data_IF_361064233132
#
_entry.id   IF_361064233132
#
_cell.length_a   1.000
_cell.length_b   1.000
_cell.length_c   1.000
_cell.angle_alpha   90.00
_cell.angle_beta   90.00
_cell.angle_gamma   90.00
#
_symmetry.space_group_name_H-M   'P 1'
#
loop_
_entity.id
_entity.type
_entity.pdbx_description
1 polymer ?
#
# COMPACT_ATOMS: atom_id res chain seq x y z
N UNK A 1 -14.20 30.41 -5.77
CA UNK A 1 -12.46 29.11 -5.87
C UNK A 1 -13.49 27.55 -5.90
N UNK A 2 -13.12 26.98 -6.62
CA UNK A 2 -13.33 25.76 -6.51
C UNK A 2 -12.66 24.33 -5.65
N UNK A 3 -12.91 23.83 -5.31
CA UNK A 3 -12.71 23.17 -3.63
C UNK A 3 -11.41 22.13 -4.64
N UNK A 4 -10.30 21.86 -4.28
CA UNK A 4 -9.42 21.14 -4.73
C UNK A 4 -9.32 19.69 -4.11
N UNK A 5 -8.95 18.78 -4.18
CA UNK A 5 -8.82 17.49 -3.35
C UNK A 5 -7.94 16.90 -3.60
N UNK A 6 -7.01 16.08 -2.30
CA UNK A 6 -5.91 15.34 -2.14
C UNK A 6 -6.52 13.85 -2.41
N UNK A 7 -5.94 13.01 -2.78
CA UNK A 7 -6.46 11.63 -2.66
C UNK A 7 -5.31 10.80 -2.42
N UNK A 8 -5.57 9.39 -1.57
CA UNK A 8 -4.77 8.45 -1.23
C UNK A 8 -5.27 7.53 -1.58
N UNK A 9 -4.30 6.59 -1.95
CA UNK A 9 -4.56 5.16 -2.42
C UNK A 9 -4.02 4.02 -1.36
N UNK A 10 -4.40 3.14 -0.44
CA UNK A 10 -4.32 2.07 0.06
C UNK A 10 -4.18 0.65 -0.57
N UNK A 11 -3.28 0.02 -0.79
CA UNK A 11 -3.90 -1.65 -1.11
C UNK A 11 -3.94 -1.97 0.22
N UNK A 12 -4.49 -2.82 0.54
CA UNK A 12 -5.09 -3.55 1.66
C UNK A 12 -4.96 -5.21 1.23
N UNK A 13 -4.43 -6.14 1.81
CA UNK A 13 -4.62 -7.40 2.02
C UNK A 13 -4.96 -7.71 3.30
N UNK A 14 -6.36 -8.47 3.62
CA UNK A 14 -6.67 -8.35 4.83
C UNK A 14 -6.10 -9.63 5.61
N UNK A 15 -4.98 -10.20 5.03
CA UNK A 15 -4.19 -11.52 5.26
C UNK A 15 -3.18 -10.85 6.31
N UNK A 16 -2.76 -9.94 6.44
CA UNK A 16 -1.90 -9.30 7.30
C UNK A 16 -0.68 -7.98 6.44
N UNK A 17 -1.12 -7.50 5.44
CA UNK A 17 -0.02 -6.07 5.07
C UNK A 17 -1.48 -5.11 4.23
N UNK A 18 -0.71 -3.70 4.46
CA UNK A 18 -1.74 -2.61 3.94
C UNK A 18 0.04 -2.04 3.46
N UNK A 19 -0.20 -0.96 2.29
CA UNK A 19 0.84 -0.53 1.48
C UNK A 19 -0.45 1.07 0.67
N UNK A 20 0.61 1.81 1.64
CA UNK A 20 0.31 3.16 0.70
C UNK A 20 0.83 3.95 0.92
N UNK A 21 0.98 4.45 -0.41
CA UNK A 21 2.35 5.79 -0.54
C UNK A 21 3.25 5.19 -0.31
N UNK A 22 3.85 3.74 -0.41
CA UNK A 22 5.16 3.16 0.07
C UNK A 22 5.61 2.98 1.22
N UNK A 23 4.88 2.81 2.58
CA UNK A 23 4.77 2.72 3.13
C UNK A 23 3.95 1.91 3.90
N UNK A 24 4.61 0.41 4.21
CA UNK A 24 3.83 -0.84 4.34
C UNK A 24 3.64 -0.99 6.05
N UNK A 25 2.34 -1.57 6.39
CA UNK A 25 1.92 -1.97 7.68
C UNK A 25 1.57 -2.76 7.84
N UNK A 26 2.39 -4.01 8.62
CA UNK A 26 1.86 -4.88 8.65
C UNK A 26 1.05 -5.81 10.04
N UNK A 27 0.67 -6.76 10.24
CA UNK A 27 -0.31 -7.19 10.88
C UNK A 27 0.54 -7.68 11.92
N UNK A 28 -0.12 -7.22 13.42
CA UNK A 28 0.47 -7.59 14.82
C UNK A 28 0.00 -8.96 15.85
N UNK A 29 -0.08 -9.20 16.68
CA UNK A 29 -1.04 -10.48 17.20
C UNK A 29 -2.50 -9.66 17.25
N UNK A 30 -3.20 -9.45 16.09
CA UNK A 30 -4.82 -8.78 16.23
C UNK A 30 -5.30 -9.69 15.11
N UNK A 31 -6.55 -9.52 15.24
CA UNK A 31 -7.82 -10.39 14.17
C UNK A 31 -7.68 -8.98 13.07
N UNK A 32 -7.51 -10.02 11.68
CA UNK A 32 -7.88 -9.32 10.47
C UNK A 32 -8.80 -8.40 10.39
N UNK A 33 -10.27 -8.44 10.73
CA UNK A 33 -10.47 -7.37 11.17
C UNK A 33 -10.95 -5.95 11.86
N UNK A 34 -9.46 -6.61 12.95
CA UNK A 34 -9.40 -5.50 14.19
C UNK A 34 -7.93 -4.42 13.16
N UNK A 35 -7.06 -5.32 12.56
CA UNK A 35 -5.79 -4.82 12.02
C UNK A 35 -6.57 -3.47 10.78
N UNK A 36 -7.22 -4.38 10.23
CA UNK A 36 -7.79 -3.16 8.86
C UNK A 36 -8.58 -2.34 9.44
N UNK A 37 -9.59 -2.19 10.21
CA UNK A 37 -10.03 -1.25 11.27
C UNK A 37 -9.10 -0.34 12.15
N UNK A 38 -7.86 -0.82 11.96
CA UNK A 38 -7.18 0.65 13.41
C UNK A 38 -6.64 0.95 12.45
N UNK A 39 -6.22 0.52 10.88
CA UNK A 39 -5.63 1.32 9.59
C UNK A 39 -6.82 2.56 9.28
N UNK A 40 -7.73 1.91 8.68
CA UNK A 40 -8.62 3.07 8.69
C UNK A 40 -9.32 3.85 9.36
N UNK A 41 -9.52 3.85 11.00
CA UNK A 41 -9.29 4.57 11.49
C UNK A 41 -8.50 5.60 11.89
N UNK A 42 -7.40 5.53 11.63
CA UNK A 42 -5.74 6.37 11.31
C UNK A 42 -6.39 7.15 10.55
N UNK A 43 -6.43 6.66 9.54
CA UNK A 43 -7.24 7.79 8.12
C UNK A 43 -8.71 8.48 8.33
N UNK A 44 -9.09 8.00 9.02
CA UNK A 44 -10.41 8.62 9.28
C UNK A 44 -10.01 9.71 10.39
N UNK A 45 -9.17 10.00 11.11
CA UNK A 45 -8.82 10.92 12.38
C UNK A 45 -7.56 12.08 11.44
N UNK A 46 -7.64 11.77 10.33
CA UNK A 46 -6.64 12.17 9.40
C UNK A 46 -7.61 13.39 8.52
N UNK A 47 -8.74 12.53 8.50
CA UNK A 47 -9.95 13.10 8.00
C UNK A 47 -10.33 12.75 6.20
N UNK A 48 -9.59 11.78 6.21
CA UNK A 48 -9.33 11.00 4.92
C UNK A 48 -11.00 10.33 4.79
N UNK A 49 -11.92 10.33 3.82
CA UNK A 49 -13.10 9.82 3.67
C UNK A 49 -13.00 8.81 2.20
N UNK A 50 -13.26 7.54 3.00
CA UNK A 50 -13.21 6.45 2.01
C UNK A 50 -14.29 7.12 0.70
N UNK A 51 -14.27 6.76 -0.58
CA UNK A 51 -14.53 7.16 -2.03
C UNK A 51 -14.80 5.80 -2.83
N UNK A 52 -14.09 5.04 -2.74
CA UNK A 52 -13.68 3.74 -3.45
C UNK A 52 -12.98 2.68 -3.34
N UNK A 53 -13.45 1.16 -3.51
CA UNK A 53 -12.90 0.02 -3.26
C UNK A 53 -12.43 -0.57 -4.65
N UNK A 54 -11.82 -1.26 -4.94
CA UNK A 54 -11.51 -1.82 -6.36
C UNK A 54 -10.79 -3.52 -6.00
N UNK A 55 -11.90 -4.22 -5.87
CA UNK A 55 -11.34 -5.86 -5.33
C UNK A 55 -10.12 -6.13 -6.36
N UNK A 56 -9.48 -6.93 -5.95
CA UNK A 56 -8.08 -7.68 -6.75
C UNK A 56 -8.59 -9.11 -6.18
N UNK A 57 -8.75 -9.26 -5.30
CA UNK A 57 -8.94 -11.30 -4.78
C UNK A 57 -9.56 -11.11 -3.86
N UNK A 58 -9.96 -12.11 -3.20
CA UNK A 58 -10.92 -12.48 -2.03
C UNK A 58 -10.56 -12.08 -1.02
N UNK A 59 -9.16 -11.48 -0.52
CA UNK A 59 -8.98 -11.30 0.98
C UNK A 59 -8.20 -9.79 0.22
N UNK A 60 -7.96 -8.89 -0.75
CA UNK A 60 -7.27 -7.81 -1.16
C UNK A 60 -7.84 -7.25 -2.13
N UNK A 61 -7.77 -5.71 -2.13
CA UNK A 61 -7.98 -4.31 -2.75
C UNK A 61 -7.44 -3.45 -2.67
N UNK A 62 -7.77 -2.34 -3.58
CA UNK A 62 -7.34 -0.58 -3.20
C UNK A 62 -8.62 -0.10 -2.82
N UNK A 63 -8.05 0.48 -1.39
CA UNK A 63 -8.93 1.25 -0.90
C UNK A 63 -9.00 3.05 -1.20
N UNK A 64 -9.53 3.79 -1.95
CA UNK A 64 -9.36 4.87 -2.57
C UNK A 64 -10.23 5.91 -1.74
N UNK A 65 -9.19 7.03 -0.93
CA UNK A 65 -9.48 8.15 -0.13
C UNK A 65 -9.67 9.54 -0.53
N UNK A 66 -10.40 9.79 -0.01
CA UNK A 66 -10.10 11.78 -0.97
C UNK A 66 -10.75 12.40 0.86
N UNK A 67 -9.88 13.77 0.56
CA UNK A 67 -9.93 15.12 1.95
C UNK A 67 -9.80 16.15 0.73
N UNK A 68 -10.50 17.55 1.24
CA UNK A 68 -10.14 18.79 0.79
C UNK A 68 -8.45 18.88 1.22
N UNK A 69 -8.09 19.34 -0.16
CA UNK A 69 -6.48 19.82 -0.26
C UNK A 69 -5.89 20.72 0.74
N UNK A 70 -4.67 19.96 0.95
CA UNK A 70 -3.98 21.22 2.46
C UNK A 70 -2.60 21.18 1.21
N UNK A 71 -2.19 22.53 2.18
CA UNK A 71 -0.49 22.58 1.88
C UNK A 71 0.24 21.79 2.45
N UNK A 72 0.89 20.89 0.59
CA UNK A 72 1.96 19.81 1.03
C UNK A 72 1.11 18.83 -0.18
N UNK A 73 0.51 18.39 -0.14
CA UNK A 73 -0.85 17.64 -0.59
C UNK A 73 -0.20 17.18 -2.13
N UNK A 74 0.16 18.14 -2.53
CA UNK A 74 0.69 17.81 -4.02
C UNK A 74 2.39 17.89 -4.05
N UNK A 75 2.84 17.61 -2.96
CA UNK A 75 4.66 17.26 -3.29
C UNK A 75 4.51 16.16 -3.92
N UNK A 76 5.29 16.37 -4.91
CA UNK A 76 5.43 14.69 -5.65
C UNK A 76 6.41 13.96 -4.66
N UNK A 77 5.51 12.97 -4.42
CA UNK A 77 6.09 11.25 -3.57
C UNK A 77 6.91 10.82 -4.67
N UNK A 78 8.24 10.70 -3.96
CA UNK A 78 10.02 10.38 -4.77
C UNK A 78 9.99 8.99 -5.35
N UNK A 79 10.13 9.01 -6.48
CA UNK A 79 9.90 7.85 -7.64
C UNK A 79 10.35 6.34 -6.37
N UNK A 80 9.50 5.40 -5.98
CA UNK A 80 9.84 4.13 -5.42
C UNK A 80 10.58 4.02 -5.53
N UNK A 81 11.66 3.53 -4.26
CA UNK A 81 13.24 2.86 -4.36
C UNK A 81 12.80 1.26 -5.55
N UNK A 82 13.12 1.31 -6.80
CA UNK A 82 13.25 0.18 -7.02
C UNK A 82 14.19 -0.71 -6.46
N UNK A 83 12.98 -1.94 -6.09
CA UNK A 83 13.57 -2.97 -4.99
C UNK A 83 13.96 -4.01 -6.13
N UNK A 84 15.44 -4.62 -5.86
CA UNK A 84 16.41 -5.36 -7.06
C UNK A 84 15.48 -6.69 -7.11
N UNK A 85 15.42 -6.45 -7.96
CA UNK A 85 14.86 -8.04 -8.72
C UNK A 85 16.07 -9.27 -8.95
N UNK A 86 15.80 -10.27 -7.67
CA UNK A 86 16.84 -11.15 -7.44
C UNK A 86 16.53 -12.16 -9.14
N UNK A 87 17.87 -11.92 -9.29
CA UNK A 87 18.30 -12.58 -10.81
C UNK A 87 18.11 -14.10 -10.11
N UNK A 88 17.51 -15.15 -10.72
CA UNK A 88 17.45 -16.46 -10.38
C UNK A 88 18.53 -16.86 -10.60
N UNK A 89 19.39 -17.37 -9.75
CA UNK A 89 20.73 -18.10 -10.10
C UNK A 89 20.88 -19.39 -11.00
N UNK A 90 21.11 -18.92 -12.06
CA UNK A 90 21.49 -20.66 -12.76
C UNK A 90 22.62 -21.06 -12.31
N UNK A 91 22.81 -21.62 -11.55
CA UNK A 91 23.55 -22.72 -10.77
C UNK A 91 23.77 -24.37 -11.65
N UNK A 92 24.12 -24.38 -12.95
CA UNK A 92 24.83 -25.35 -13.97
C UNK A 92 25.97 -25.73 -13.35
N UNK A 93 26.09 -27.62 -13.41
CA UNK A 93 26.82 -27.88 -12.73
C UNK A 93 27.99 -28.25 -14.22
N UNK A 94 29.25 -27.59 -13.31
CA UNK A 94 30.95 -27.85 -13.97
C UNK A 94 31.03 -29.29 -14.53
N UNK A 95 31.33 -29.66 -15.83
CA UNK A 95 31.53 -30.91 -15.91
C UNK A 95 33.23 -30.65 -16.12
N UNK A 96 33.97 -31.15 -14.60
CA UNK A 96 35.48 -31.46 -14.78
C UNK A 96 35.68 -32.56 -15.58
N UNK A 97 36.40 -31.70 -16.93
CA UNK A 97 37.58 -33.19 -17.58
C UNK A 97 38.57 -32.96 -17.58
N UNK A 98 39.28 -34.19 -16.64
CA UNK A 98 40.93 -34.26 -16.89
C UNK A 98 40.69 -35.61 -16.16
#
# INVERSE_FOLDING_TARGET
MSQQWAYKVAYIDTRGRISCEGLETLIGNERRSAFVRRYLSSLGREGWELVGIQPLTSTSAYYVFKRPAQEGDYSESAPAAEQPRAEPSSGGPAIETA
#
